data_IF_491138445138
#
_entry.id   IF_491138445138
#
_cell.length_a   1.000
_cell.length_b   1.000
_cell.length_c   1.000
_cell.angle_alpha   90.00
_cell.angle_beta   90.00
_cell.angle_gamma   90.00
#
_symmetry.space_group_name_H-M   'P 1'
#
loop_
_entity.id
_entity.type
_entity.pdbx_description
1 polymer ?
#
# COMPACT_ATOMS: atom_id res chain seq x y z
N UNK A 1 13.07 -14.70 14.43
CA UNK A 1 12.90 -13.21 15.82
C UNK A 1 13.54 -12.05 15.73
N UNK A 2 15.05 -12.29 14.87
CA UNK A 2 15.86 -11.40 14.75
C UNK A 2 15.58 -10.02 13.99
N UNK A 3 14.61 -10.64 13.08
CA UNK A 3 14.13 -9.62 11.74
C UNK A 3 13.11 -8.58 12.18
N UNK A 4 12.70 -9.33 13.45
CA UNK A 4 10.80 -8.57 13.65
C UNK A 4 11.64 -7.67 14.63
N UNK A 5 12.68 -7.79 14.97
CA UNK A 5 13.61 -7.05 16.63
C UNK A 5 13.79 -6.19 15.85
N UNK A 6 14.63 -6.12 14.56
CA UNK A 6 15.25 -5.48 13.53
C UNK A 6 14.00 -4.28 12.96
N UNK A 7 13.18 -4.65 12.41
CA UNK A 7 11.93 -4.00 12.03
C UNK A 7 11.40 -2.99 13.42
N UNK A 8 11.45 -3.51 14.24
CA UNK A 8 10.78 -2.91 15.79
C UNK A 8 12.07 -1.36 15.88
N UNK A 9 13.09 -1.94 15.61
CA UNK A 9 14.04 -1.07 16.05
C UNK A 9 14.60 0.43 15.24
N UNK A 10 14.15 0.14 13.53
CA UNK A 10 13.91 0.66 12.57
C UNK A 10 13.22 1.89 12.05
N UNK A 11 11.51 0.90 12.91
CA UNK A 11 10.94 1.96 13.11
C UNK A 11 10.62 3.05 14.08
N UNK A 12 11.05 2.11 15.35
CA UNK A 12 11.83 3.94 16.26
C UNK A 12 12.69 4.37 16.43
N UNK A 13 13.39 4.32 15.05
CA UNK A 13 14.20 5.47 14.70
C UNK A 13 13.49 6.13 13.88
N UNK A 14 12.91 5.51 12.75
CA UNK A 14 12.17 6.43 11.75
C UNK A 14 11.32 7.49 12.64
N UNK A 15 10.53 7.27 13.78
CA UNK A 15 9.48 8.03 14.50
C UNK A 15 10.15 9.15 15.51
N UNK A 16 11.66 8.40 15.95
CA UNK A 16 12.38 9.31 16.63
C UNK A 16 12.60 10.39 15.52
N UNK A 17 13.28 10.41 14.30
CA UNK A 17 13.44 11.25 13.90
C UNK A 17 12.68 12.23 13.46
N UNK A 18 11.72 11.56 13.31
CA UNK A 18 10.06 12.47 12.63
C UNK A 18 9.61 13.55 13.99
N UNK A 19 9.26 12.89 15.24
CA UNK A 19 9.46 13.29 16.37
C UNK A 19 10.52 14.28 16.56
N UNK A 20 11.22 14.80 16.54
CA UNK A 20 12.38 15.26 16.96
C UNK A 20 12.25 16.95 15.80
N UNK A 21 11.64 16.01 14.57
CA UNK A 21 11.91 17.43 13.50
C UNK A 21 10.58 18.19 13.83
N UNK A 22 9.30 17.64 14.46
CA UNK A 22 8.12 18.52 15.01
C UNK A 22 7.93 18.99 16.13
N UNK A 23 9.10 18.27 16.84
CA UNK A 23 8.82 19.47 18.28
C UNK A 23 8.62 20.65 18.28
N UNK A 24 7.92 21.58 19.05
CA UNK A 24 8.09 22.58 19.61
C UNK A 24 8.77 23.00 20.39
N UNK A 25 9.32 21.58 21.43
CA UNK A 25 9.69 22.02 22.75
C UNK A 25 11.10 21.76 22.69
N UNK A 26 12.12 22.98 23.05
CA UNK A 26 13.33 23.33 22.99
C UNK A 26 13.67 22.62 24.26
N UNK A 27 13.86 21.61 25.04
CA UNK A 27 14.34 20.90 26.08
C UNK A 27 15.94 20.98 25.79
N UNK A 28 16.46 21.18 26.61
CA UNK A 28 18.26 21.22 26.46
C UNK A 28 18.78 19.92 26.80
N UNK A 29 17.69 19.16 27.53
CA UNK A 29 17.83 17.60 27.49
C UNK A 29 17.05 16.61 27.10
N UNK A 30 17.38 15.52 26.79
CA UNK A 30 17.40 14.58 25.80
C UNK A 30 15.79 13.87 26.87
N UNK A 31 14.65 14.16 26.18
CA UNK A 31 13.57 13.61 26.27
C UNK A 31 13.38 12.20 26.40
N UNK A 32 13.24 10.81 27.55
CA UNK A 32 13.22 9.58 27.14
C UNK A 32 11.99 9.55 26.27
N UNK A 33 11.77 7.98 25.30
CA UNK A 33 11.59 7.86 24.42
C UNK A 33 10.22 7.58 24.92
N UNK A 34 10.16 6.64 26.06
CA UNK A 34 8.79 6.35 26.55
C UNK A 34 7.64 7.38 27.63
N UNK A 35 8.22 8.15 27.41
CA UNK A 35 7.82 9.65 28.29
C UNK A 35 6.54 10.45 26.85
N UNK A 36 7.02 10.17 25.65
CA UNK A 36 6.27 11.26 24.90
C UNK A 36 4.91 9.95 24.44
N UNK A 37 5.62 9.16 24.26
CA UNK A 37 4.39 8.17 23.80
C UNK A 37 3.08 7.70 25.24
N UNK A 38 2.97 8.18 26.43
CA UNK A 38 2.50 8.12 27.40
C UNK A 38 1.41 9.07 27.29
N UNK A 39 1.98 10.50 27.07
CA UNK A 39 1.39 11.84 26.55
C UNK A 39 0.42 11.66 25.12
N UNK A 40 0.55 11.01 24.17
CA UNK A 40 -0.33 11.65 23.35
C UNK A 40 -1.09 9.40 23.38
N UNK A 41 -2.09 9.96 23.56
CA UNK A 41 -3.24 8.68 23.74
C UNK A 41 -3.23 7.45 22.21
N UNK A 42 -3.65 6.60 22.57
CA UNK A 42 -3.34 5.55 22.09
C UNK A 42 -3.78 5.95 20.42
N UNK A 43 -5.14 6.28 20.37
CA UNK A 43 -5.59 7.01 19.33
C UNK A 43 -4.86 7.98 17.80
N UNK A 44 -4.52 9.14 18.67
CA UNK A 44 -3.65 10.02 18.19
C UNK A 44 -2.18 9.41 17.40
N UNK A 45 -1.72 8.62 18.63
CA UNK A 45 -0.47 7.64 18.26
C UNK A 45 -0.80 6.88 16.76
N UNK A 46 -2.19 6.24 17.04
CA UNK A 46 -2.12 5.47 15.76
C UNK A 46 -2.29 6.35 14.36
N UNK A 47 -3.02 7.29 14.32
CA UNK A 47 -3.29 8.16 13.55
C UNK A 47 -1.83 8.71 12.63
N UNK A 48 -1.06 9.50 14.05
CA UNK A 48 0.43 9.47 13.40
C UNK A 48 1.25 8.58 12.76
N UNK A 49 1.04 6.90 13.30
CA UNK A 49 1.57 5.91 12.64
C UNK A 49 1.29 5.82 11.47
N UNK A 50 0.04 5.60 11.23
CA UNK A 50 -0.91 5.72 9.87
C UNK A 50 -0.73 7.03 8.79
N UNK A 51 -0.55 7.82 8.84
CA UNK A 51 0.04 9.09 8.45
C UNK A 51 1.45 9.50 8.13
N UNK A 52 2.11 8.33 9.25
CA UNK A 52 3.89 8.64 8.86
C UNK A 52 4.52 7.19 7.90
N UNK A 53 3.43 6.04 8.35
CA UNK A 53 3.79 5.11 7.30
C UNK A 53 2.95 5.14 6.24
N UNK A 54 2.63 5.97 5.54
CA UNK A 54 2.17 6.79 4.30
C UNK A 54 1.61 4.70 3.93
N UNK A 55 0.57 4.56 3.28
CA UNK A 55 0.39 3.01 2.27
C UNK A 55 1.50 3.47 1.02
N UNK A 56 1.80 2.05 1.15
CA UNK A 56 2.98 2.09 0.15
C UNK A 56 3.21 2.34 -1.33
N UNK A 57 2.86 3.95 -1.53
CA UNK A 57 2.93 4.23 -2.69
C UNK A 57 4.13 4.48 -3.45
N UNK A 58 4.69 3.04 -3.97
CA UNK A 58 5.45 3.27 -4.63
C UNK A 58 4.98 3.97 -6.15
N UNK A 59 5.82 5.19 -6.46
CA UNK A 59 5.37 5.90 -7.20
C UNK A 59 6.75 5.64 -8.20
N UNK A 60 7.21 5.20 -10.16
CA UNK A 60 7.95 5.54 -10.95
C UNK A 60 7.67 6.08 -11.52
N UNK A 61 8.66 7.41 -12.11
CA UNK A 61 8.44 8.50 -13.48
C UNK A 61 9.01 6.97 -14.92
N UNK A 62 8.09 7.47 -15.92
CA UNK A 62 8.70 7.32 -17.24
C UNK A 62 8.05 8.32 -18.04
N UNK A 63 8.66 8.19 -19.42
CA UNK A 63 8.05 9.43 -20.24
C UNK A 63 6.65 9.47 -20.66
N UNK A 64 6.05 8.32 -20.12
CA UNK A 64 4.51 8.42 -20.64
C UNK A 64 3.77 9.06 -19.30
N UNK A 65 4.45 9.35 -17.85
CA UNK A 65 3.56 9.97 -16.83
C UNK A 65 4.24 8.87 -15.57
N UNK A 66 3.52 8.98 -14.32
CA UNK A 66 4.49 8.75 -13.49
C UNK A 66 3.19 6.92 -13.52
N UNK A 67 3.82 5.91 -12.76
CA UNK A 67 3.58 4.94 -12.43
C UNK A 67 3.39 4.55 -11.22
N UNK A 68 2.00 4.50 -10.21
CA UNK A 68 1.48 4.59 -9.22
C UNK A 68 1.41 2.98 -8.47
N UNK A 69 1.50 2.77 -7.77
CA UNK A 69 1.34 1.47 -6.76
C UNK A 69 0.27 2.40 -5.50
N UNK A 70 -0.52 1.38 -5.69
CA UNK A 70 -1.65 1.45 -4.52
C UNK A 70 -2.48 -0.04 -4.07
N UNK A 71 -2.42 0.26 -2.80
CA UNK A 71 -3.09 -1.04 -2.04
C UNK A 71 -4.79 -1.12 -2.39
N UNK A 72 -5.38 -1.92 -2.67
CA UNK A 72 -6.91 -2.32 -3.66
C UNK A 72 -7.82 -1.85 -1.49
N UNK A 73 -8.63 -0.96 -1.98
CA UNK A 73 -9.33 -0.51 -0.84
C UNK A 73 -10.98 -1.10 -0.34
N UNK A 74 -11.20 -2.36 -1.42
CA UNK A 74 -12.17 -3.76 -1.43
C UNK A 74 -11.87 -5.01 -0.29
N UNK A 75 -12.49 -4.85 0.86
CA UNK A 75 -11.85 -6.08 1.80
C UNK A 75 -12.40 -7.37 0.73
N UNK A 76 -13.16 -7.43 -0.12
CA UNK A 76 -13.84 -8.83 -0.79
C UNK A 76 -12.47 -8.71 -1.72
N UNK A 77 -11.97 -8.21 -2.51
CA UNK A 77 -10.86 -7.62 -3.45
C UNK A 77 -9.57 -7.13 -3.02
N UNK A 78 -8.86 -8.03 -1.85
CA UNK A 78 -7.64 -7.31 -1.21
C UNK A 78 -6.42 -7.39 -2.44
N UNK A 79 -5.74 -6.68 -2.81
CA UNK A 79 -4.97 -6.76 -3.86
C UNK A 79 -3.81 -5.52 -4.27
N UNK A 80 -3.28 -4.98 -5.45
CA UNK A 80 -2.31 -3.94 -5.62
C UNK A 80 -2.52 -3.81 -7.17
N UNK A 81 -3.34 -2.23 -7.12
CA UNK A 81 -3.36 -1.34 -8.19
C UNK A 81 -1.93 -1.05 -8.80
N UNK A 82 -1.96 -0.90 -10.30
CA UNK A 82 -0.99 0.11 -11.01
C UNK A 82 -1.72 0.43 -12.10
N UNK A 83 -1.00 1.99 -11.81
CA UNK A 83 -2.22 2.82 -12.53
C UNK A 83 -0.83 3.89 -12.83
N UNK A 84 -1.51 4.77 -13.96
CA UNK A 84 -0.65 5.57 -14.17
C UNK A 84 -1.58 7.13 -14.23
N UNK A 85 -0.79 7.56 -13.66
CA UNK A 85 -0.91 9.27 -13.80
C UNK A 85 -0.20 10.25 -14.74
N UNK A 86 -0.92 11.18 -15.53
CA UNK A 86 -0.84 11.89 -16.81
C UNK A 86 -0.87 12.99 -16.00
N UNK A 87 0.22 14.42 -16.20
CA UNK A 87 -0.39 15.37 -15.93
C UNK A 87 -1.20 16.20 -16.59
N UNK A 88 -1.89 15.57 -18.12
CA UNK A 88 -3.02 16.30 -18.65
C UNK A 88 -3.94 15.24 -18.68
N UNK A 89 -4.00 14.50 -17.85
CA UNK A 89 -5.59 13.91 -17.71
C UNK A 89 -5.79 13.68 -16.54
N UNK A 90 -7.23 14.50 -16.50
CA UNK A 90 -7.74 14.15 -14.54
C UNK A 90 -7.94 12.32 -14.47
N UNK A 91 -7.35 12.22 -13.29
CA UNK A 91 -7.51 11.09 -12.81
C UNK A 91 -6.29 10.10 -12.89
N UNK A 92 -6.82 8.53 -12.37
CA UNK A 92 -5.84 7.57 -12.74
C UNK A 92 -6.16 6.81 -13.66
N UNK A 93 -5.49 6.16 -14.50
CA UNK A 93 -5.52 5.19 -15.71
C UNK A 93 -4.82 4.22 -15.30
N UNK A 94 -6.19 2.91 -14.93
CA UNK A 94 -5.87 1.83 -14.57
C UNK A 94 -4.72 0.99 -15.51
N UNK A 95 -3.72 0.01 -14.97
CA UNK A 95 -3.11 -0.68 -16.03
C UNK A 95 -3.13 -1.76 -15.64
N UNK A 96 -3.10 -2.09 -14.84
CA UNK A 96 -3.29 -3.64 -13.80
C UNK A 96 -3.63 -3.46 -12.37
N UNK A 97 -4.69 -4.73 -12.67
CA UNK A 97 -4.93 -5.04 -11.05
C UNK A 97 -4.32 -6.88 -10.50
N UNK A 98 -3.32 -6.57 -9.64
CA UNK A 98 -3.71 -8.12 -8.86
C UNK A 98 -4.02 -8.02 -7.68
N UNK A 99 -5.22 -9.02 -7.81
CA UNK A 99 -6.13 -9.19 -6.97
C UNK A 99 -6.27 -10.44 -6.06
N UNK A 100 -6.77 -10.96 -4.68
CA UNK A 100 -7.06 -11.83 -4.19
C UNK A 100 -8.61 -12.30 -4.61
N UNK A 101 -9.35 -13.06 -5.52
CA UNK A 101 -10.00 -13.86 -5.70
C UNK A 101 -10.63 -14.66 -5.24
N UNK A 102 -11.73 -14.94 -4.30
CA UNK A 102 -11.99 -15.31 -3.31
C UNK A 102 -13.33 -16.77 -4.18
N UNK A 103 -13.60 -17.65 -3.63
CA UNK A 103 -14.67 -18.89 -4.44
C UNK A 103 -15.50 -18.48 -4.78
N UNK A 104 -16.42 -17.44 -3.41
CA UNK A 104 -17.62 -17.41 -3.72
C UNK A 104 -17.96 -15.35 -4.73
N UNK A 105 -17.02 -15.20 -5.24
CA UNK A 105 -16.84 -14.32 -6.18
C UNK A 105 -17.83 -14.32 -7.19
N UNK A 106 -19.12 -13.76 -7.82
CA UNK A 106 -20.21 -13.90 -8.40
C UNK A 106 -20.02 -13.55 -9.90
N UNK A 107 -18.83 -13.01 -10.39
CA UNK A 107 -18.57 -12.67 -11.63
C UNK A 107 -18.30 -13.94 -12.35
N UNK A 108 -18.93 -13.66 -13.63
CA UNK A 108 -18.76 -15.19 -14.39
C UNK A 108 -17.70 -15.89 -14.78
N UNK A 109 -17.02 -14.59 -15.22
CA UNK A 109 -15.77 -14.74 -15.54
C UNK A 109 -14.57 -15.32 -14.75
N UNK A 110 -14.88 -15.11 -13.16
CA UNK A 110 -13.70 -15.25 -12.35
C UNK A 110 -13.38 -16.90 -11.91
N UNK A 111 -12.09 -17.67 -11.39
CA UNK A 111 -12.24 -18.59 -11.39
C UNK A 111 -13.11 -19.18 -10.33
N UNK A 112 -13.49 -20.20 -10.40
CA UNK A 112 -14.28 -21.12 -9.43
C UNK A 112 -13.65 -21.52 -7.87
N UNK A 113 -12.48 -21.11 -7.76
CA UNK A 113 -11.65 -21.31 -6.61
C UNK A 113 -10.91 -20.50 -6.29
N UNK A 114 -10.70 -20.03 -4.78
CA UNK A 114 -9.59 -19.04 -4.05
C UNK A 114 -8.35 -19.13 -5.19
N UNK A 115 -7.97 -17.69 -5.83
CA UNK A 115 -6.74 -17.98 -6.76
C UNK A 115 -6.29 -15.92 -6.45
N UNK A 116 -5.12 -16.07 -7.11
CA UNK A 116 -4.62 -14.67 -7.16
C UNK A 116 -4.25 -14.51 -8.74
N UNK A 117 -5.14 -13.30 -9.47
CA UNK A 117 -5.10 -12.95 -10.50
C UNK A 117 -4.69 -11.68 -10.91
N UNK A 118 -4.44 -11.13 -12.12
CA UNK A 118 -3.92 -10.28 -12.69
C UNK A 118 -5.11 -10.26 -13.47
N UNK A 119 -5.60 -8.64 -13.09
CA UNK A 119 -6.40 -8.08 -14.79
C UNK A 119 -5.46 -7.28 -15.22
N UNK A 120 -5.81 -7.06 -16.59
CA UNK A 120 -4.51 -6.10 -17.38
C UNK A 120 -5.31 -5.16 -18.43
N UNK A 121 -5.83 -4.09 -18.42
CA UNK A 121 -5.85 -2.70 -19.21
C UNK A 121 -5.43 -2.62 -20.53
N UNK A 122 -5.68 -2.67 -21.65
CA UNK A 122 -4.98 -2.53 -22.67
C UNK A 122 -5.68 -1.41 -23.37
N UNK A 123 -6.77 -1.06 -23.08
CA UNK A 123 -7.55 0.07 -23.30
C UNK A 123 -8.17 1.17 -22.33
N UNK A 124 -7.41 2.02 -21.62
CA UNK A 124 -7.47 3.25 -20.75
C UNK A 124 -8.92 3.75 -21.00
N UNK A 125 -9.65 3.65 -22.03
CA UNK A 125 -10.67 4.16 -22.09
C UNK A 125 -12.09 3.16 -21.63
N UNK A 126 -11.30 2.23 -21.33
CA UNK A 126 -12.95 1.31 -21.05
C UNK A 126 -12.33 0.89 -20.05
N UNK A 127 -13.81 0.31 -19.08
CA UNK A 127 -14.09 -0.71 -18.26
C UNK A 127 -13.41 -1.43 -17.59
N UNK A 128 -14.01 -2.29 -18.86
CA UNK A 128 -13.72 -3.98 -19.30
C UNK A 128 -12.10 -4.05 -19.17
N UNK A 129 -11.24 -5.07 -18.42
CA UNK A 129 -10.36 -4.85 -18.63
C UNK A 129 -9.91 -6.30 -20.05
N UNK A 130 -8.79 -5.59 -20.38
CA UNK A 130 -8.87 -6.36 -21.98
C UNK A 130 -7.75 -7.82 -21.64
N UNK A 131 -6.42 -8.58 -20.40
CA UNK A 131 -6.30 -9.65 -20.34
C UNK A 131 -6.36 -10.19 -18.72
N UNK A 132 -6.74 -11.57 -18.73
CA UNK A 132 -6.80 -12.17 -17.22
C UNK A 132 -5.54 -13.05 -16.87
N UNK A 133 -4.94 -12.96 -15.92
CA UNK A 133 -3.75 -14.19 -15.99
C UNK A 133 -4.26 -14.66 -14.47
N UNK A 134 -4.47 -15.97 -14.47
CA UNK A 134 -4.80 -16.75 -12.82
C UNK A 134 -3.36 -17.22 -12.94
N UNK A 135 -2.90 -17.15 -11.61
CA UNK A 135 -1.36 -17.54 -10.84
C UNK A 135 -1.52 -18.86 -10.41
N UNK A 136 -0.81 -19.57 -11.63
CA UNK A 136 -1.08 -21.38 -10.63
C UNK A 136 -0.01 -21.05 -9.08
N UNK A 137 -0.13 -21.10 -8.11
CA UNK A 137 0.90 -21.04 -7.22
C UNK A 137 0.98 -22.50 -6.64
N UNK A 138 0.76 -23.65 -7.50
CA UNK A 138 1.55 -24.46 -7.27
C UNK A 138 2.54 -24.88 -8.88
N UNK A 139 3.45 -25.02 -8.02
CA UNK A 139 4.33 -25.76 -8.73
C UNK A 139 4.26 -27.35 -9.37
N UNK A 140 4.47 -27.63 -10.70
CA UNK A 140 4.17 -28.91 -10.96
C UNK A 140 5.39 -29.90 -10.16
N UNK A 141 4.59 -30.57 -9.67
CA UNK A 141 5.61 -31.47 -8.26
C UNK A 141 6.28 -32.33 -9.43
#
# INVERSE_FOLDING_TARGET
MKVMQNFKNHLLECFQKQALKVSVVKSKRPIKPFTYMRAVGTNELEKILTDAFETLDLTVDTPLGQLKITETTDPHHPGLSIDLLRPNVAGEIPLVLVEYCGAEDADADLPAKEQLITRVWGQASKEDYTDRIVHNLKGDA
#
